data_IF_980803173049
#
_entry.id   IF_980803173049
#
_cell.length_a   1.000
_cell.length_b   1.000
_cell.length_c   1.000
_cell.angle_alpha   90.00
_cell.angle_beta   90.00
_cell.angle_gamma   90.00
#
_symmetry.space_group_name_H-M   'P 1'
#
loop_
_entity.id
_entity.type
_entity.pdbx_description
1 polymer ?
#
# COMPACT_ATOMS: atom_id res chain seq x y z
N UNK A 1 -6.49 -3.20 -14.81
CA UNK A 1 -6.50 -2.62 -14.16
C UNK A 1 -6.06 -2.31 -12.26
N UNK A 2 -5.55 -1.52 -11.84
CA UNK A 2 -5.12 -1.54 -10.59
C UNK A 2 -6.25 -0.83 -9.53
N UNK A 3 -6.42 -1.10 -8.22
CA UNK A 3 -7.29 -0.94 -7.10
C UNK A 3 -6.86 -0.05 -6.21
N UNK A 4 -7.36 1.79 -6.20
CA UNK A 4 -6.88 2.42 -5.23
C UNK A 4 -7.36 2.15 -4.03
N UNK A 5 -7.27 2.39 -3.03
CA UNK A 5 -7.38 1.99 -1.57
C UNK A 5 -7.06 2.43 -0.07
N UNK A 6 -7.89 2.86 0.74
CA UNK A 6 -7.58 2.94 2.10
C UNK A 6 -7.85 2.62 3.49
N UNK A 7 -7.16 3.25 4.30
CA UNK A 7 -8.24 2.84 5.77
C UNK A 7 -8.04 1.40 6.46
N UNK A 8 -8.52 1.11 7.32
CA UNK A 8 -8.22 0.06 7.92
C UNK A 8 -9.89 -0.57 8.92
N UNK A 9 -10.76 0.20 8.70
CA UNK A 9 -12.31 0.32 9.26
C UNK A 9 -12.43 -1.32 8.53
N UNK A 10 -13.20 -2.06 9.02
CA UNK A 10 -13.89 -3.68 8.77
C UNK A 10 -14.71 -3.48 7.33
N UNK A 11 -15.63 -2.22 7.32
CA UNK A 11 -16.46 -2.08 6.09
C UNK A 11 -15.43 -1.52 4.80
N UNK A 12 -14.16 -0.77 5.10
CA UNK A 12 -13.54 -0.28 3.83
C UNK A 12 -12.41 -1.93 3.76
N UNK A 13 -12.13 -2.65 4.28
CA UNK A 13 -11.41 -3.94 4.24
C UNK A 13 -12.03 -4.66 3.24
N UNK A 14 -13.48 -5.45 4.16
CA UNK A 14 -14.92 -5.68 2.85
C UNK A 14 -14.98 -5.14 1.45
N UNK A 15 -15.09 -4.53 1.77
CA UNK A 15 -15.18 -3.76 -0.14
C UNK A 15 -13.55 -3.89 -0.56
N UNK A 16 -12.63 -3.59 -0.24
CA UNK A 16 -11.73 -3.83 -0.97
C UNK A 16 -11.56 -5.56 -1.35
N UNK A 17 -11.46 -6.11 0.18
CA UNK A 17 -11.51 -8.07 -0.45
C UNK A 17 -13.37 -8.01 -1.58
N UNK A 18 -14.25 -7.24 -1.81
CA UNK A 18 -14.56 -7.29 -3.04
C UNK A 18 -14.30 -7.48 -4.22
N UNK A 19 -13.55 -6.30 -4.11
CA UNK A 19 -12.65 -5.86 -5.58
C UNK A 19 -11.98 -7.16 -6.22
N UNK A 20 -11.49 -7.94 -5.54
CA UNK A 20 -10.71 -8.82 -5.20
C UNK A 20 -11.73 -10.06 -6.83
N UNK A 21 -12.45 -9.68 -6.87
CA UNK A 21 -13.51 -10.46 -8.17
C UNK A 21 -13.62 -9.73 -9.32
N UNK A 22 -12.71 -8.42 -9.44
CA UNK A 22 -12.20 -8.13 -10.54
C UNK A 22 -10.90 -8.41 -11.22
N UNK A 23 -10.76 -8.42 -12.14
CA UNK A 23 -9.52 -8.66 -12.73
C UNK A 23 -8.02 -7.29 -12.33
N UNK A 24 -8.38 -7.45 -11.14
CA UNK A 24 -7.39 -6.50 -11.15
C UNK A 24 -5.92 -6.72 -10.80
N UNK A 25 -5.08 -6.10 -11.25
CA UNK A 25 -3.49 -6.43 -11.44
C UNK A 25 -2.28 -6.24 -9.97
N UNK A 26 -3.04 -4.72 -9.60
CA UNK A 26 -2.06 -4.34 -8.31
C UNK A 26 -3.10 -3.91 -7.47
N UNK A 27 -2.42 -3.56 -5.88
CA UNK A 27 -3.59 -2.62 -5.01
C UNK A 27 -2.60 -1.41 -5.10
N UNK A 28 -3.36 -0.22 -4.85
CA UNK A 28 -2.43 0.77 -4.51
C UNK A 28 -3.07 1.25 -2.80
N UNK A 29 -2.04 1.59 -1.90
CA UNK A 29 -2.94 1.55 -0.99
C UNK A 29 -2.22 2.93 -0.30
N UNK A 30 -2.83 3.55 0.86
CA UNK A 30 -2.32 5.03 1.41
C UNK A 30 -1.32 4.23 2.86
N UNK A 31 0.00 5.09 2.41
CA UNK A 31 1.14 4.01 3.54
C UNK A 31 0.59 4.48 5.07
N UNK A 32 -0.21 5.50 5.51
CA UNK A 32 -0.03 5.13 6.49
C UNK A 32 -1.02 4.42 7.45
N UNK A 33 -2.34 3.90 6.31
CA UNK A 33 -3.04 2.83 6.77
C UNK A 33 -2.18 1.43 6.93
N UNK A 34 -0.84 1.26 6.83
CA UNK A 34 -0.20 0.06 6.87
C UNK A 34 0.37 -0.35 8.23
N UNK A 35 0.22 -1.94 8.99
CA UNK A 35 0.08 -2.97 8.15
C UNK A 35 -1.69 -2.92 8.48
N UNK A 36 -2.38 -3.66 7.34
CA UNK A 36 -3.72 -4.39 7.09
C UNK A 36 -4.02 -5.55 6.64
N UNK A 37 -4.64 -6.12 7.20
CA UNK A 37 -5.30 -8.01 6.60
C UNK A 37 -5.71 -7.68 4.97
N UNK A 38 -6.08 -6.63 4.37
CA UNK A 38 -5.82 -6.34 3.13
C UNK A 38 -4.68 -6.52 1.97
N UNK A 39 -3.87 -5.86 2.71
CA UNK A 39 -2.65 -5.67 2.13
C UNK A 39 -1.51 -6.91 2.24
N UNK A 40 -1.70 -7.26 3.27
CA UNK A 40 -1.03 -8.45 4.29
C UNK A 40 -1.75 -9.65 2.77
N UNK A 41 -2.42 -9.90 2.66
CA UNK A 41 -2.98 -10.76 1.96
C UNK A 41 -3.02 -11.01 1.08
N UNK A 42 -3.32 -9.93 -0.04
CA UNK A 42 -2.72 -9.57 -1.39
C UNK A 42 -1.35 -9.51 -1.71
N UNK A 43 -0.42 -8.89 -0.94
CA UNK A 43 1.12 -9.28 -0.79
C UNK A 43 1.28 -10.69 -0.85
N UNK A 44 1.02 -11.17 0.31
CA UNK A 44 1.85 -12.50 0.67
C UNK A 44 1.42 -13.85 0.13
N UNK A 45 -0.13 -13.34 0.13
CA UNK A 45 -1.52 -14.81 -0.19
C UNK A 45 -1.08 -15.15 -1.82
N UNK A 46 -1.26 -13.70 -2.50
CA UNK A 46 -2.37 -13.53 -3.84
C UNK A 46 -0.92 -13.43 -4.64
N UNK A 47 0.16 -12.70 -4.15
CA UNK A 47 1.43 -12.49 -4.51
C UNK A 47 1.62 -11.08 -5.63
N UNK A 48 0.14 -10.30 -5.77
CA UNK A 48 0.12 -9.04 -6.06
C UNK A 48 0.75 -8.18 -6.19
N UNK A 49 1.20 -7.25 -6.52
CA UNK A 49 1.81 -5.89 -6.59
C UNK A 49 0.89 -4.49 -5.24
N UNK A 50 1.55 -4.55 -4.38
CA UNK A 50 1.26 -3.21 -3.55
C UNK A 50 1.92 -2.19 -3.31
N UNK A 51 1.48 -1.25 -4.27
CA UNK A 51 1.97 0.50 -4.56
C UNK A 51 1.55 1.19 -3.42
N UNK A 52 2.24 1.92 -2.24
CA UNK A 52 2.07 2.97 -1.37
C UNK A 52 1.92 4.37 -1.92
N UNK A 53 1.02 5.09 -1.77
CA UNK A 53 0.63 6.50 -1.87
C UNK A 53 0.64 7.08 -0.74
N UNK A 54 0.91 8.56 -0.59
CA UNK A 54 1.09 9.70 -0.04
C UNK A 54 2.56 9.56 1.11
N UNK A 55 3.12 8.71 0.43
CA UNK A 55 5.06 8.83 1.09
C UNK A 55 5.75 10.19 0.94
N UNK A 56 5.13 10.93 2.40
CA UNK A 56 5.91 12.17 2.45
C UNK A 56 7.21 12.32 3.44
N UNK A 57 7.30 11.04 4.15
CA UNK A 57 8.61 11.23 5.24
C UNK A 57 8.94 9.88 5.83
N UNK A 58 10.06 9.40 6.21
CA UNK A 58 10.48 8.01 6.48
C UNK A 58 9.70 7.62 7.10
N UNK A 59 8.88 7.78 8.16
CA UNK A 59 8.04 6.86 8.34
C UNK A 59 7.39 5.90 7.53
N UNK A 60 6.36 6.88 6.91
CA UNK A 60 5.90 6.06 5.19
C UNK A 60 6.83 5.24 4.37
N UNK A 61 8.32 5.87 4.27
CA UNK A 61 9.25 4.73 3.51
C UNK A 61 9.46 3.55 4.43
N UNK A 62 9.72 3.77 5.69
CA UNK A 62 9.37 2.56 6.37
C UNK A 62 8.48 1.58 6.62
N UNK A 63 7.51 2.08 6.66
CA UNK A 63 5.87 1.03 6.67
C UNK A 63 5.72 0.25 4.88
N UNK A 64 6.02 1.37 4.24
CA UNK A 64 6.39 0.82 2.32
C UNK A 64 7.47 -0.21 2.36
N UNK A 65 8.58 0.08 2.66
CA UNK A 65 9.60 -1.30 2.82
C UNK A 65 9.02 -2.52 3.54
N UNK A 66 8.26 -2.50 4.39
CA UNK A 66 7.81 -3.58 5.19
C UNK A 66 6.95 -4.28 4.85
N UNK A 67 6.00 -3.29 4.30
CA UNK A 67 4.47 -3.84 3.82
C UNK A 67 3.96 -3.88 2.38
N UNK A 68 4.94 -2.98 1.41
CA UNK A 68 4.25 -3.00 0.21
C UNK A 68 6.01 -3.30 -0.83
N UNK A 69 5.30 -3.23 -2.00
CA UNK A 69 6.48 -3.58 -2.74
C UNK A 69 7.36 -2.33 -3.36
N UNK A 70 6.29 -1.34 -3.65
CA UNK A 70 6.86 -0.07 -4.20
C UNK A 70 5.91 0.76 -3.66
N UNK A 71 6.81 2.63 -3.87
CA UNK A 71 6.14 3.62 -3.30
C UNK A 71 5.85 4.87 -4.39
N UNK A 72 4.99 5.41 -4.35
CA UNK A 72 4.63 6.62 -5.17
C UNK A 72 5.02 8.06 -4.00
N UNK A 73 5.94 8.39 -4.76
CA UNK A 73 6.59 10.25 -4.10
C UNK A 73 5.47 11.01 -4.53
N UNK A 74 5.22 11.83 -3.74
CA UNK A 74 4.25 12.92 -3.35
C UNK A 74 5.18 14.51 -3.13
N UNK A 75 6.08 15.19 -3.82
CA UNK A 75 6.30 16.18 -3.34
C UNK A 75 7.71 15.57 -2.06
N UNK A 76 8.19 14.15 -2.20
CA UNK A 76 9.51 14.15 -1.63
C UNK A 76 10.35 14.00 -2.09
N UNK A 77 11.46 14.89 -2.14
CA UNK A 77 13.08 14.51 -2.61
C UNK A 77 13.98 13.50 -1.61
N UNK A 78 14.11 12.44 -2.46
CA UNK A 78 14.85 11.12 -1.76
C UNK A 78 16.42 11.35 -1.28
N UNK A 79 16.74 12.29 -1.86
CA UNK A 79 18.42 12.62 -1.63
C UNK A 79 18.58 13.28 -0.33
N UNK A 80 17.48 14.05 0.24
CA UNK A 80 17.30 14.60 1.78
C UNK A 80 17.30 13.43 2.92
N UNK A 81 16.97 12.31 2.18
CA UNK A 81 16.88 10.47 3.32
C UNK A 81 18.10 9.99 3.48
N UNK A 82 18.88 10.15 4.60
CA UNK A 82 19.70 8.60 5.08
C UNK A 82 18.95 7.66 4.74
N UNK A 83 19.28 6.84 3.76
CA UNK A 83 19.11 5.37 3.99
C UNK A 83 20.05 4.89 5.21
N UNK A 84 19.87 4.45 6.34
CA UNK A 84 19.96 3.82 7.46
C UNK A 84 20.44 2.16 7.32
#
# INVERSE_FOLDING_TARGET
>A
GGLTAYGNEVKLIEAHFAMLAHDIAFASYAAGDLPNQFVSFVRERLKMPVITWTVLDQPAVDLTFRYADQMTFEGFEPDLVQVA
#
